data_IF_498465890416
#
_entry.id   IF_498465890416
#
_cell.length_a   1.000
_cell.length_b   1.000
_cell.length_c   1.000
_cell.angle_alpha   90.00
_cell.angle_beta   90.00
_cell.angle_gamma   90.00
#
_symmetry.space_group_name_H-M   'P 1'
#
loop_
_entity.id
_entity.type
_entity.pdbx_description
1 polymer ?
#
# COMPACT_ATOMS: atom_id res chain seq x y z
N UNK A 1 -12.04 -21.42 8.94
CA UNK A 1 -11.41 -20.27 8.50
C UNK A 1 -11.89 -19.01 8.54
N UNK A 2 -13.10 -19.42 7.27
CA UNK A 2 -13.97 -18.69 7.04
C UNK A 2 -13.68 -17.80 5.26
N UNK A 3 -12.74 -18.23 5.05
CA UNK A 3 -12.00 -17.64 3.88
C UNK A 3 -13.02 -18.08 2.25
N UNK A 4 -13.01 -17.39 1.45
CA UNK A 4 -13.14 -17.93 -0.28
C UNK A 4 -12.24 -17.31 -1.22
N UNK A 5 -11.79 -18.54 -1.89
CA UNK A 5 -10.67 -18.52 -2.54
C UNK A 5 -11.92 -18.11 -4.14
N UNK A 6 -11.70 -17.01 -4.89
CA UNK A 6 -11.93 -16.88 -6.42
C UNK A 6 -10.80 -16.99 -7.12
N UNK A 7 -10.98 -18.23 -7.91
CA UNK A 7 -10.20 -19.00 -8.99
C UNK A 7 -10.98 -18.57 -10.17
N UNK A 8 -10.40 -18.19 -11.15
CA UNK A 8 -10.54 -18.23 -12.74
C UNK A 8 -9.77 -19.35 -13.21
N UNK A 9 -10.51 -20.09 -14.30
CA UNK A 9 -10.04 -21.33 -15.51
C UNK A 9 -10.33 -21.04 -16.79
N UNK A 10 -9.05 -20.82 -17.47
CA UNK A 10 -9.64 -20.98 -18.75
C UNK A 10 -8.62 -21.75 -19.82
N UNK A 11 -9.06 -21.90 -20.79
CA UNK A 11 -8.43 -22.58 -22.18
C UNK A 11 -7.61 -22.13 -22.77
N UNK A 12 -6.19 -22.60 -23.14
CA UNK A 12 -5.21 -21.75 -23.74
C UNK A 12 -4.43 -23.27 -24.81
N UNK A 13 -4.35 -22.84 -25.77
CA UNK A 13 -3.67 -23.85 -26.78
C UNK A 13 -4.14 -25.85 -26.62
N UNK A 14 -5.20 -25.99 -25.99
CA UNK A 14 -5.44 -26.73 -25.40
C UNK A 14 -5.92 -27.27 -23.46
N UNK A 15 -4.49 -26.87 -23.15
CA UNK A 15 -4.41 -27.45 -21.82
C UNK A 15 -5.38 -26.15 -21.18
N UNK A 16 -5.91 -26.85 -19.94
CA UNK A 16 -6.66 -25.78 -19.04
C UNK A 16 -5.52 -24.98 -18.01
N UNK A 17 -5.62 -23.96 -17.78
CA UNK A 17 -5.03 -23.45 -17.10
C UNK A 17 -6.05 -22.31 -16.02
N UNK A 18 -5.70 -21.96 -15.11
CA UNK A 18 -6.41 -21.50 -14.02
C UNK A 18 -5.24 -20.56 -13.18
N UNK A 19 -5.88 -19.08 -12.42
CA UNK A 19 -5.50 -18.58 -11.39
C UNK A 19 -6.08 -18.33 -10.49
N UNK A 20 -5.60 -18.22 -8.66
CA UNK A 20 -6.44 -17.59 -8.09
C UNK A 20 -6.56 -15.88 -8.36
N UNK A 21 -7.48 -15.65 -8.38
CA UNK A 21 -7.81 -14.00 -8.04
C UNK A 21 -8.02 -13.24 -7.37
N UNK A 22 -8.45 -14.02 -6.36
CA UNK A 22 -8.84 -13.03 -4.88
C UNK A 22 -8.87 -14.20 -3.52
N UNK A 23 -8.97 -13.91 -2.39
CA UNK A 23 -9.35 -14.25 -1.27
C UNK A 23 -10.12 -13.75 -0.23
N UNK A 24 -11.60 -14.04 -0.07
CA UNK A 24 -12.11 -13.02 0.58
C UNK A 24 -12.26 -13.64 1.82
N UNK A 25 -12.14 -12.99 3.34
CA UNK A 25 -12.20 -13.16 4.46
C UNK A 25 -13.90 -13.13 4.69
N UNK A 26 -14.90 -14.01 4.68
CA UNK A 26 -16.22 -13.98 4.63
C UNK A 26 -16.80 -14.40 5.96
N UNK A 27 -16.55 -15.43 6.89
CA UNK A 27 -16.91 -15.43 8.30
C UNK A 27 -15.56 -15.79 8.93
N UNK A 28 -15.16 -14.73 9.58
CA UNK A 28 -13.72 -14.89 10.14
C UNK A 28 -13.79 -15.57 11.90
N UNK A 29 -12.99 -16.80 11.61
CA UNK A 29 -13.10 -17.84 13.02
C UNK A 29 -14.36 -18.53 12.95
N UNK A 30 -14.98 -18.74 11.68
CA UNK A 30 -16.02 -19.82 11.69
C UNK A 30 -15.77 -20.48 10.12
N UNK A 31 -16.30 -21.43 9.98
CA UNK A 31 -16.12 -22.60 8.93
C UNK A 31 -17.62 -21.95 8.19
N UNK A 32 -17.26 -22.00 6.76
CA UNK A 32 -18.44 -21.90 5.77
C UNK A 32 -19.22 -22.97 5.62
N UNK A 33 -20.11 -23.33 6.28
CA UNK A 33 -20.84 -24.52 6.06
C UNK A 33 -22.06 -24.19 4.80
N UNK A 34 -22.35 -24.00 4.02
CA UNK A 34 -23.00 -23.71 2.92
C UNK A 34 -22.98 -22.27 2.24
N UNK A 35 -22.68 -22.90 0.33
CA UNK A 35 -22.55 -21.68 -0.26
C UNK A 35 -23.80 -21.55 -1.30
N UNK A 36 -23.96 -20.87 -2.08
CA UNK A 36 -25.49 -20.57 -3.14
C UNK A 36 -24.96 -19.68 -3.85
N UNK A 37 -24.86 -19.81 -5.34
CA UNK A 37 -24.57 -18.71 -6.04
C UNK A 37 -26.08 -17.89 -6.73
N UNK A 38 -26.45 -16.85 -6.71
CA UNK A 38 -27.84 -16.26 -7.79
C UNK A 38 -27.28 -15.39 -8.58
N UNK A 39 -27.34 -16.42 -10.01
CA UNK A 39 -27.27 -15.55 -11.33
C UNK A 39 -28.10 -14.21 -11.26
N UNK A 40 -29.69 -14.56 -11.00
CA UNK A 40 -30.30 -13.06 -11.23
C UNK A 40 -30.07 -12.20 -10.37
N UNK A 41 -29.25 -12.06 -9.25
CA UNK A 41 -29.04 -11.31 -7.98
C UNK A 41 -27.73 -11.02 -8.45
N UNK A 42 -26.52 -11.72 -9.37
CA UNK A 42 -25.47 -11.46 -9.80
C UNK A 42 -24.87 -11.32 -8.44
N UNK A 43 -24.95 -12.50 -7.13
CA UNK A 43 -24.20 -12.66 -6.24
C UNK A 43 -24.15 -13.76 -5.65
N UNK A 44 -22.79 -14.19 -5.01
CA UNK A 44 -22.66 -15.35 -3.78
C UNK A 44 -23.13 -15.26 -2.52
N UNK A 45 -24.02 -16.44 -2.20
CA UNK A 45 -24.27 -16.42 -0.47
C UNK A 45 -23.21 -17.21 0.47
N UNK A 46 -22.94 -16.98 1.32
CA UNK A 46 -21.96 -18.17 1.82
C UNK A 46 -22.39 -17.62 3.76
N UNK A 47 -22.86 -19.13 4.33
CA UNK A 47 -23.37 -18.84 5.53
C UNK A 47 -22.38 -19.95 6.26
N UNK A 48 -22.22 -19.26 7.73
CA UNK A 48 -21.95 -19.96 9.01
C UNK A 48 -22.90 -20.34 9.74
N UNK A 49 -22.44 -21.46 11.07
CA UNK A 49 -23.52 -20.93 12.23
C UNK A 49 -24.43 -20.07 12.88
N UNK A 50 -23.39 -18.96 12.44
CA UNK A 50 -23.80 -17.66 13.22
C UNK A 50 -24.43 -16.43 12.20
N UNK A 51 -24.00 -16.72 10.60
CA UNK A 51 -24.07 -15.78 10.12
C UNK A 51 -24.32 -16.31 8.57
N UNK A 52 -24.88 -15.25 8.14
CA UNK A 52 -25.24 -15.42 6.20
C UNK A 52 -24.86 -14.01 5.86
N UNK A 53 -23.82 -14.42 4.76
CA UNK A 53 -23.13 -12.83 3.70
C UNK A 53 -23.56 -12.79 2.53
N UNK A 54 -23.90 -12.25 1.86
CA UNK A 54 -24.08 -11.64 0.58
C UNK A 54 -22.97 -10.99 0.42
N UNK A 55 -22.30 -11.65 -1.39
CA UNK A 55 -20.96 -10.84 -2.46
C UNK A 55 -21.50 -10.68 -2.96
N UNK A 56 -21.80 -9.34 -4.04
CA UNK A 56 -21.62 -9.38 -5.18
C UNK A 56 -20.01 -9.85 -6.12
N UNK A 57 -20.50 -10.58 -7.27
CA UNK A 57 -19.77 -11.47 -7.74
C UNK A 57 -18.53 -10.37 -8.81
N UNK A 58 -19.20 -8.93 -9.02
CA UNK A 58 -18.52 -8.16 -9.60
C UNK A 58 -18.13 -6.96 -9.08
N UNK A 59 -17.70 -7.15 -7.91
CA UNK A 59 -16.79 -5.95 -7.02
C UNK A 59 -16.01 -4.91 -7.58
N UNK A 60 -15.05 -4.94 -8.56
CA UNK A 60 -14.41 -4.60 -9.26
C UNK A 60 -13.96 -2.86 -8.62
N UNK A 61 -14.57 -2.17 -9.04
CA UNK A 61 -14.09 -0.51 -8.38
C UNK A 61 -14.31 -0.41 -6.62
N UNK A 62 -14.76 -1.45 -5.99
CA UNK A 62 -15.20 -1.63 -4.60
C UNK A 62 -13.78 -2.52 -4.15
N UNK A 63 -13.07 -3.31 -4.68
CA UNK A 63 -12.07 -3.94 -5.01
C UNK A 63 -10.77 -3.68 -5.23
N UNK A 64 -10.60 -2.98 -6.26
CA UNK A 64 -9.71 -3.02 -7.40
C UNK A 64 -9.23 -1.63 -7.85
N UNK A 65 -8.56 -0.90 -7.33
CA UNK A 65 -8.02 0.66 -7.63
C UNK A 65 -6.91 0.24 -8.58
N UNK A 66 -6.21 -0.77 -8.98
CA UNK A 66 -5.23 -0.72 -10.17
C UNK A 66 -5.45 -1.80 -11.19
N UNK A 67 -4.74 -1.26 -12.44
CA UNK A 67 -5.60 -1.85 -13.81
C UNK A 67 -5.02 -3.30 -13.71
N UNK A 68 -3.72 -3.44 -13.35
CA UNK A 68 -2.94 -4.60 -12.87
C UNK A 68 -3.76 -5.53 -12.18
N UNK A 69 -4.89 -5.82 -11.24
CA UNK A 69 -5.92 -6.34 -10.40
C UNK A 69 -7.03 -6.60 -11.18
N UNK A 70 -7.51 -5.08 -11.79
CA UNK A 70 -8.26 -5.04 -12.81
C UNK A 70 -9.34 -5.61 -13.78
N UNK A 71 -8.37 -5.75 -14.80
CA UNK A 71 -8.11 -6.22 -15.95
C UNK A 71 -8.24 -7.93 -15.64
N UNK A 72 -7.26 -8.45 -14.55
CA UNK A 72 -7.34 -9.79 -14.01
C UNK A 72 -8.77 -10.52 -13.60
N UNK A 73 -9.91 -9.82 -13.61
CA UNK A 73 -11.16 -10.23 -13.17
C UNK A 73 -11.78 -10.37 -14.25
N UNK A 74 -12.89 -11.61 -14.81
CA UNK A 74 -13.00 -11.72 -15.90
C UNK A 74 -14.92 -10.93 -15.69
N UNK A 75 -15.17 -10.65 -14.63
CA UNK A 75 -16.47 -9.81 -14.38
C UNK A 75 -15.97 -7.94 -14.08
N UNK A 76 -15.05 -7.72 -14.76
CA UNK A 76 -14.26 -5.82 -14.76
C UNK A 76 -13.03 -5.95 -15.82
N UNK A 77 -13.22 -4.57 -15.93
CA UNK A 77 -12.34 -4.00 -16.79
C UNK A 77 -12.11 -2.70 -16.08
N UNK A 78 -10.98 -2.02 -16.42
CA UNK A 78 -10.41 -1.28 -16.26
C UNK A 78 -10.62 0.37 -17.49
N UNK A 79 -11.08 1.02 -16.63
CA UNK A 79 -11.40 2.53 -18.02
C UNK A 79 -10.34 3.45 -17.72
N UNK A 80 -9.97 3.33 -18.51
CA UNK A 80 -8.62 3.99 -19.14
C UNK A 80 -8.33 5.54 -18.87
N UNK A 81 -9.94 5.96 -19.29
CA UNK A 81 -9.80 7.48 -19.59
C UNK A 81 -10.59 8.70 -17.78
N UNK A 82 -11.08 7.27 -17.36
CA UNK A 82 -11.44 7.74 -15.82
C UNK A 82 -10.49 6.84 -14.21
N UNK A 83 -9.77 6.30 -14.98
CA UNK A 83 -8.47 5.82 -14.09
C UNK A 83 -9.58 4.82 -12.96
N UNK A 84 -10.18 4.22 -13.15
CA UNK A 84 -11.13 3.48 -12.15
C UNK A 84 -11.15 1.85 -13.17
N UNK A 85 -11.77 0.95 -12.06
CA UNK A 85 -12.12 -0.25 -12.29
C UNK A 85 -13.67 -0.19 -12.01
N UNK A 86 -14.38 -1.03 -13.32
CA UNK A 86 -15.48 -1.06 -13.55
C UNK A 86 -16.29 -2.52 -13.78
N UNK A 87 -17.36 -2.66 -13.84
CA UNK A 87 -17.90 -4.16 -14.70
C UNK A 87 -17.67 -4.01 -16.03
N UNK A 88 -17.32 -4.88 -16.35
CA UNK A 88 -16.59 -5.45 -17.61
C UNK A 88 -17.89 -4.71 -18.79
N UNK A 89 -17.30 -4.12 -19.55
CA UNK A 89 -17.71 -3.86 -20.96
C UNK A 89 -17.18 -3.64 -21.92
N UNK A 90 -17.68 -3.57 -23.08
CA UNK A 90 -16.68 -3.53 -24.32
C UNK A 90 -15.82 -2.41 -24.36
N UNK A 91 -14.35 -1.94 -24.87
CA UNK A 91 -13.96 -1.26 -24.88
C UNK A 91 -13.10 -0.83 -23.39
N UNK A 92 -13.77 -1.81 -22.22
CA UNK A 92 -12.30 -1.82 -20.98
C UNK A 92 -11.49 -2.66 -21.05
N UNK A 93 -10.27 -2.38 -21.10
CA UNK A 93 -8.91 -3.34 -20.34
C UNK A 93 -9.23 -4.39 -19.37
N UNK A 94 -9.32 -5.45 -20.25
CA UNK A 94 -8.87 -6.85 -19.62
C UNK A 94 -8.57 -7.59 -20.19
N UNK A 95 -7.70 -8.21 -19.41
CA UNK A 95 -6.68 -9.26 -20.06
C UNK A 95 -6.48 -10.87 -18.92
N UNK A 96 -7.34 -11.37 -18.65
CA UNK A 96 -7.60 -12.28 -17.39
C UNK A 96 -6.29 -13.43 -17.39
N UNK A 97 -5.66 -14.11 -18.86
CA UNK A 97 -4.84 -14.72 -19.01
C UNK A 97 -3.85 -13.94 -18.63
N UNK A 98 -3.32 -13.03 -18.93
CA UNK A 98 -2.05 -12.39 -18.52
C UNK A 98 -0.91 -12.40 -19.63
N UNK A 99 -1.79 -12.08 -20.85
CA UNK A 99 -1.02 -12.40 -22.46
C UNK A 99 -0.29 -10.94 -22.98
N UNK A 100 -0.72 -9.84 -22.11
CA UNK A 100 -0.11 -8.45 -22.78
C UNK A 100 0.24 -7.96 -21.44
N UNK A 101 1.82 -8.00 -21.42
CA UNK A 101 2.21 -7.14 -20.80
C UNK A 101 2.12 -6.18 -19.97
N UNK A 102 2.66 -5.53 -20.91
CA UNK A 102 2.27 -3.86 -20.93
C UNK A 102 0.75 -2.99 -20.98
N UNK A 103 -0.49 -3.83 -20.88
CA UNK A 103 -2.07 -3.46 -21.07
C UNK A 103 -1.77 -2.25 -19.89
N UNK A 104 -1.59 -2.24 -19.13
CA UNK A 104 -1.67 -1.10 -18.53
C UNK A 104 -0.72 -0.27 -17.81
N UNK A 105 0.14 -0.16 -18.92
CA UNK A 105 1.49 0.79 -18.06
C UNK A 105 0.87 1.78 -18.76
N UNK A 106 0.31 2.81 -19.13
CA UNK A 106 -0.58 4.20 -19.92
C UNK A 106 -1.71 3.80 -18.39
N UNK A 107 -2.07 3.41 -17.71
CA UNK A 107 -2.64 3.56 -16.38
C UNK A 107 -2.08 4.05 -15.38
N UNK A 108 -0.77 3.87 -15.31
CA UNK A 108 0.25 4.02 -14.01
C UNK A 108 0.34 5.53 -13.75
N UNK A 109 -0.40 6.26 -12.90
CA UNK A 109 -0.29 7.58 -12.57
C UNK A 109 1.33 7.64 -12.29
N UNK A 110 2.12 8.50 -12.28
CA UNK A 110 3.14 9.13 -11.55
C UNK A 110 2.78 9.70 -10.74
N UNK A 111 3.25 9.35 -9.39
CA UNK A 111 2.96 10.09 -7.94
C UNK A 111 4.15 10.78 -7.91
N UNK A 112 4.12 12.49 -7.41
CA UNK A 112 5.12 13.19 -7.22
C UNK A 112 4.99 13.44 -5.92
N UNK A 113 6.74 13.13 -5.31
CA UNK A 113 6.78 13.31 -3.92
C UNK A 113 7.99 13.72 -3.68
N UNK A 114 7.77 15.09 -2.85
CA UNK A 114 8.49 15.97 -2.16
C UNK A 114 9.36 15.72 -1.05
N UNK A 115 10.97 15.51 -1.13
CA UNK A 115 11.81 15.36 0.30
C UNK A 115 12.30 16.55 0.61
N UNK A 116 12.69 17.04 1.52
CA UNK A 116 13.97 17.88 2.38
C UNK A 116 15.42 16.79 2.47
N UNK A 117 16.31 17.15 1.87
CA UNK A 117 17.56 16.94 2.14
C UNK A 117 17.59 16.08 3.61
N UNK A 118 17.88 15.14 3.77
CA UNK A 118 17.69 14.05 5.14
C UNK A 118 16.65 13.53 5.65
N UNK A 119 15.57 13.54 4.58
CA UNK A 119 14.43 13.13 5.36
C UNK A 119 14.45 11.58 4.77
N UNK A 120 13.75 10.54 5.32
CA UNK A 120 12.76 9.48 5.09
C UNK A 120 11.81 9.32 4.61
N UNK A 121 12.04 8.14 3.18
CA UNK A 121 10.71 8.40 2.24
C UNK A 121 10.26 7.06 2.19
N UNK A 122 8.97 6.69 2.75
CA UNK A 122 8.42 5.74 1.99
C UNK A 122 7.25 5.43 0.74
N UNK A 123 7.77 4.36 -0.05
CA UNK A 123 7.51 4.67 -1.37
C UNK A 123 6.39 3.24 -1.05
N UNK A 124 5.17 2.67 -1.46
CA UNK A 124 4.11 1.47 -1.29
C UNK A 124 3.74 1.69 -2.64
N UNK A 125 3.10 0.55 -3.26
CA UNK A 125 1.98 0.39 -4.18
C UNK A 125 0.66 0.51 -3.34
N UNK A 126 0.96 -0.90 -2.13
CA UNK A 126 -0.31 -1.10 -1.30
C UNK A 126 0.20 -0.39 -0.29
N UNK A 127 -1.53 -0.15 0.77
CA UNK A 127 -1.23 0.28 2.23
C UNK A 127 -0.82 -1.48 2.73
N UNK A 128 -2.02 -2.27 2.20
CA UNK A 128 -1.50 -3.92 2.70
C UNK A 128 -1.56 -4.54 1.49
N UNK A 129 -0.84 -5.21 1.08
CA UNK A 129 -0.39 -6.23 -0.46
C UNK A 129 -1.76 -7.48 -0.23
N UNK A 130 -2.53 -7.78 -1.31
CA UNK A 130 -3.15 -8.30 -1.20
C UNK A 130 -2.88 -10.03 -1.03
N UNK A 131 -3.40 -10.75 -0.38
CA UNK A 131 -2.50 -11.91 0.15
C UNK A 131 -1.96 -12.93 -1.10
N UNK A 132 -2.92 -13.13 -2.49
CA UNK A 132 -3.15 -13.68 -3.46
C UNK A 132 -1.87 -12.84 -4.31
N UNK A 133 -1.22 -11.85 -3.96
CA UNK A 133 -0.01 -11.51 -4.31
C UNK A 133 1.20 -11.77 -4.27
N UNK A 134 1.17 -11.88 -2.72
CA UNK A 134 2.36 -12.02 -1.83
C UNK A 134 3.42 -13.17 -2.45
N UNK A 135 2.93 -14.17 -3.24
CA UNK A 135 4.16 -14.90 -3.47
C UNK A 135 4.96 -14.32 -5.12
N UNK A 136 4.13 -13.50 -5.73
CA UNK A 136 4.97 -12.92 -6.90
C UNK A 136 6.20 -11.79 -6.54
N UNK A 137 7.30 -12.02 -7.18
CA UNK A 137 8.63 -11.10 -6.69
C UNK A 137 7.85 -9.82 -7.17
N UNK A 138 8.18 -8.74 -6.02
CA UNK A 138 8.18 -7.68 -6.21
C UNK A 138 9.87 -6.75 -6.40
N UNK A 139 9.71 -6.18 -7.76
CA UNK A 139 11.25 -5.88 -7.85
C UNK A 139 10.92 -3.79 -7.95
N UNK A 140 12.38 -3.11 -7.46
CA UNK A 140 12.22 -1.71 -7.34
C UNK A 140 13.38 -1.32 -8.80
N UNK A 141 12.96 -0.33 -9.25
CA UNK A 141 14.03 0.75 -9.98
C UNK A 141 14.04 2.06 -9.84
N UNK A 142 15.20 2.30 -9.90
CA UNK A 142 15.63 4.04 -9.74
C UNK A 142 16.11 4.16 -11.10
N UNK A 143 15.49 5.48 -11.44
CA UNK A 143 16.39 6.28 -12.86
C UNK A 143 16.81 7.18 -12.65
N UNK A 144 18.21 7.22 -12.35
CA UNK A 144 18.67 8.32 -11.58
C UNK A 144 19.47 9.30 -13.10
N UNK A 145 19.92 10.58 -12.24
CA UNK A 145 20.11 11.38 -13.86
C UNK A 145 21.94 10.81 -14.46
N UNK A 146 22.82 9.97 -13.10
CA UNK A 146 23.98 9.30 -13.71
C UNK A 146 23.86 8.16 -13.97
N UNK A 147 23.24 7.14 -13.67
CA UNK A 147 23.05 5.58 -14.02
C UNK A 147 21.77 5.02 -14.82
N UNK A 148 21.06 5.76 -15.13
CA UNK A 148 20.16 5.51 -15.50
C UNK A 148 19.43 4.84 -15.27
N UNK A 149 18.49 3.18 -15.38
CA UNK A 149 17.49 2.45 -14.81
C UNK A 149 18.68 2.28 -14.21
N UNK A 150 18.40 1.53 -12.88
CA UNK A 150 19.23 0.39 -11.94
C UNK A 150 18.32 0.01 -11.49
N UNK A 151 18.23 -1.73 -10.99
CA UNK A 151 18.12 -2.28 -10.01
C UNK A 151 18.33 -1.53 -8.60
N UNK A 152 17.24 -1.80 -7.48
CA UNK A 152 17.53 -1.60 -5.91
C UNK A 152 17.93 -2.68 -5.43
N UNK A 153 19.21 -2.61 -4.60
CA UNK A 153 19.35 -3.95 -3.85
C UNK A 153 18.56 -3.72 -2.52
N UNK A 154 18.37 -4.71 -1.75
CA UNK A 154 18.22 -4.31 -0.18
C UNK A 154 19.16 -4.84 0.96
N UNK A 155 20.80 -4.89 -0.03
CA UNK A 155 21.89 -5.36 0.81
C UNK A 155 22.55 -4.48 1.64
N UNK A 156 22.04 -3.22 1.14
CA UNK A 156 22.51 -2.09 1.80
C UNK A 156 21.30 -1.13 2.81
N UNK A 157 21.35 -2.39 4.14
CA UNK A 157 19.91 -2.02 4.80
C UNK A 157 20.13 -0.50 5.42
N UNK A 158 21.09 0.00 5.69
CA UNK A 158 21.25 1.72 5.58
C UNK A 158 21.25 2.41 5.12
N UNK A 159 20.97 2.65 3.43
CA UNK A 159 20.21 2.78 2.67
C UNK A 159 18.49 2.98 2.29
N UNK A 160 18.65 1.37 1.62
CA UNK A 160 17.26 1.02 1.52
C UNK A 160 16.57 -0.17 2.50
N UNK A 161 15.70 -0.24 3.03
CA UNK A 161 14.73 -1.49 3.44
C UNK A 161 13.80 -1.57 2.69
N UNK A 162 13.78 -2.68 2.28
CA UNK A 162 12.12 -3.18 2.18
C UNK A 162 11.05 -3.78 3.25
N UNK A 163 10.17 -3.23 3.13
CA UNK A 163 8.87 -3.44 3.89
C UNK A 163 7.71 -4.62 3.28
N UNK A 164 7.32 -5.40 5.15
CA UNK A 164 6.70 -6.10 5.10
C UNK A 164 5.80 -6.36 4.22
N UNK A 165 4.98 -5.51 3.32
CA UNK A 165 4.08 -5.01 2.21
C UNK A 165 5.02 -4.97 0.89
N UNK A 166 6.30 -5.16 0.87
CA UNK A 166 7.16 -4.76 -0.33
C UNK A 166 7.54 -3.87 -0.91
N UNK A 167 6.85 -2.53 -0.07
CA UNK A 167 7.48 -0.93 -0.34
C UNK A 167 8.74 -0.98 -0.12
N UNK A 168 9.58 0.36 -0.74
CA UNK A 168 10.56 0.51 -0.68
C UNK A 168 11.04 1.86 0.50
N UNK A 169 11.68 1.84 1.38
CA UNK A 169 11.91 2.75 2.52
C UNK A 169 13.56 3.29 1.69
N UNK A 170 13.18 4.37 1.76
CA UNK A 170 14.67 4.99 1.48
C UNK A 170 14.89 6.00 2.99
N UNK A 171 16.15 5.86 3.28
CA UNK A 171 16.77 6.56 4.58
C UNK A 171 17.79 7.38 3.69
N UNK A 172 17.62 9.03 4.58
CA UNK A 172 18.36 9.64 4.87
C UNK A 172 18.05 10.18 2.78
N UNK A 173 17.43 10.83 2.00
CA UNK A 173 17.34 11.34 0.49
C UNK A 173 18.22 12.43 1.12
N UNK A 174 18.95 12.18 -0.51
CA UNK A 174 20.11 13.49 -1.22
C UNK A 174 19.76 13.53 -2.53
N UNK A 175 20.43 14.46 -2.87
CA UNK A 175 20.20 15.22 -4.64
C UNK A 175 20.35 14.09 -5.28
N UNK A 176 21.34 12.48 -5.17
CA UNK A 176 21.48 11.56 -5.95
C UNK A 176 20.26 10.55 -6.14
N UNK A 177 19.13 10.82 -5.16
CA UNK A 177 17.69 9.82 -4.85
C UNK A 177 17.04 10.72 -5.33
N UNK A 178 17.04 11.82 -6.15
CA UNK A 178 16.30 12.41 -7.10
C UNK A 178 15.97 12.00 -8.51
N UNK A 179 14.47 11.64 -8.88
CA UNK A 179 14.29 10.68 -9.81
C UNK A 179 12.92 9.58 -9.75
N UNK A 180 13.03 9.16 -11.32
CA UNK A 180 11.72 8.50 -11.09
C UNK A 180 12.45 6.75 -10.47
N UNK A 181 11.59 6.39 -9.69
CA UNK A 181 11.20 4.88 -9.02
C UNK A 181 9.82 3.99 -9.36
N UNK A 182 10.51 2.99 -10.02
CA UNK A 182 9.18 2.12 -10.41
C UNK A 182 9.13 0.75 -9.59
N UNK A 183 7.89 0.59 -9.35
CA UNK A 183 8.15 -1.04 -8.59
C UNK A 183 7.22 -1.93 -9.85
N UNK A 184 7.59 -3.18 -9.64
CA UNK A 184 7.50 -3.89 -10.56
C UNK A 184 7.06 -5.04 -10.27
N UNK A 185 5.76 -5.96 -10.67
CA UNK A 185 5.09 -7.14 -10.04
C UNK A 185 5.28 -8.00 -11.07
N UNK A 186 5.46 -9.50 -10.53
CA UNK A 186 5.72 -10.47 -11.54
C UNK A 186 5.52 -9.90 -13.22
N UNK A 187 6.63 -8.77 -13.69
CA UNK A 187 6.84 -8.34 -14.91
C UNK A 187 5.95 -7.32 -15.46
N UNK A 188 5.26 -6.89 -14.76
CA UNK A 188 3.68 -6.18 -15.15
C UNK A 188 4.59 -4.59 -13.60
N UNK A 189 4.61 -3.39 -14.74
CA UNK A 189 4.70 -2.51 -13.67
C UNK A 189 3.27 -1.92 -12.69
N UNK A 190 3.95 -1.95 -11.62
CA UNK A 190 2.47 -1.72 -10.81
C UNK A 190 2.86 -0.34 -10.16
N UNK A 191 3.48 0.39 -9.70
CA UNK A 191 3.62 1.80 -9.66
C UNK A 191 4.71 2.68 -9.61
N UNK A 192 4.68 4.02 -10.30
CA UNK A 192 5.77 5.00 -10.49
C UNK A 192 5.79 6.04 -9.55
N UNK A 193 6.90 6.63 -8.89
CA UNK A 193 6.98 7.65 -8.02
C UNK A 193 7.99 8.36 -9.02
N UNK A 194 8.22 10.30 -8.96
CA UNK A 194 9.02 10.91 -9.34
C UNK A 194 9.51 11.53 -8.07
N UNK A 195 10.44 11.31 -7.62
CA UNK A 195 10.65 12.14 -6.33
C UNK A 195 11.65 13.13 -6.40
N UNK A 196 11.61 14.27 -5.78
CA UNK A 196 12.29 15.39 -5.94
C UNK A 196 12.98 15.97 -4.91
N UNK A 197 14.23 16.41 -4.48
CA UNK A 197 14.86 16.66 -3.15
C UNK A 197 15.19 18.05 -3.27
N UNK A 198 14.43 18.78 -2.12
CA UNK A 198 14.79 20.00 -1.89
C UNK A 198 16.05 20.31 -1.07
N UNK A 199 16.91 20.84 -1.46
CA UNK A 199 18.37 21.34 -0.77
C UNK A 199 18.66 22.58 0.04
N UNK A 200 17.52 23.43 -0.58
CA UNK A 200 17.64 24.91 -0.32
C UNK A 200 16.98 25.23 1.10
N UNK A 201 15.80 24.09 1.66
CA UNK A 201 15.12 23.60 3.03
C UNK A 201 16.43 23.87 4.36
N UNK A 202 17.47 23.66 3.85
CA UNK A 202 18.49 23.30 4.78
C UNK A 202 19.88 24.17 4.87
N UNK A 203 19.64 25.24 3.99
CA UNK A 203 20.18 26.13 3.86
C UNK A 203 19.80 27.33 4.80
N UNK A 204 20.86 27.85 5.67
CA UNK A 204 20.54 29.35 6.54
C UNK A 204 19.93 30.30 6.21
N UNK A 205 18.91 30.45 6.41
CA UNK A 205 17.96 31.95 5.99
C UNK A 205 19.28 32.95 5.48
N UNK A 206 18.79 33.65 4.29
CA UNK A 206 19.74 34.23 3.70
C UNK A 206 19.48 36.02 4.49
N UNK A 207 18.50 36.20 5.15
CA UNK A 207 17.85 37.05 5.66
C UNK A 207 17.77 37.12 7.18
N UNK A 208 18.10 38.10 8.40
CA UNK A 208 18.03 37.91 9.33
C UNK A 208 16.76 38.17 9.83
N UNK A 209 15.63 38.76 9.48
CA UNK A 209 14.41 38.71 9.37
C UNK A 209 13.80 37.28 9.38
N UNK A 210 14.36 36.36 8.46
CA UNK A 210 13.62 35.02 8.79
C UNK A 210 14.39 34.06 9.44
N UNK A 211 15.27 34.06 10.21
CA UNK A 211 15.74 33.74 11.32
C UNK A 211 14.89 33.64 12.83
N UNK A 212 14.48 35.12 12.67
CA UNK A 212 13.23 35.44 13.85
C UNK A 212 12.23 34.65 14.00
N UNK A 213 11.70 34.48 12.37
CA UNK A 213 10.54 33.66 12.46
C UNK A 213 10.40 32.37 12.39
N UNK A 214 11.90 31.63 12.28
CA UNK A 214 12.06 30.13 12.11
C UNK A 214 12.04 29.58 13.70
N UNK A 215 12.92 30.78 14.23
CA UNK A 215 13.34 30.48 15.84
C UNK A 215 11.88 30.84 16.50
N UNK A 216 11.48 31.69 16.37
CA UNK A 216 9.38 31.83 17.14
C UNK A 216 9.08 30.60 16.77
N UNK A 217 8.98 30.22 15.78
CA UNK A 217 7.98 28.87 15.40
C UNK A 217 8.62 27.96 16.17
N UNK A 218 9.95 27.28 16.33
CA UNK A 218 11.11 26.76 16.45
C UNK A 218 10.54 26.53 18.53
N UNK A 219 10.83 27.68 19.06
CA UNK A 219 10.43 27.96 20.29
C UNK A 219 9.14 27.65 20.73
N UNK A 220 7.84 28.03 20.15
CA UNK A 220 6.16 27.38 19.87
C UNK A 220 5.85 26.13 20.22
N UNK A 221 6.98 25.37 19.17
CA UNK A 221 7.15 23.86 18.71
C UNK A 221 7.34 23.33 20.14
N UNK A 222 8.52 23.70 20.41
CA UNK A 222 9.20 23.30 21.57
C UNK A 222 8.57 23.22 22.87
N UNK A 223 7.93 24.90 23.52
CA UNK A 223 6.79 24.82 24.34
C UNK A 223 5.49 23.80 24.21
N UNK A 224 5.45 23.73 23.43
CA UNK A 224 4.15 22.99 23.02
C UNK A 224 4.58 21.60 23.63
N UNK A 225 5.42 20.91 22.91
CA UNK A 225 5.95 19.82 23.76
C UNK A 225 6.23 19.53 24.60
N UNK A 226 6.85 20.47 25.37
CA UNK A 226 7.10 20.49 27.14
C UNK A 226 5.63 20.54 27.86
N UNK A 227 4.70 21.07 26.94
CA UNK A 227 3.36 21.37 27.68
C UNK A 227 3.24 19.73 27.69
N UNK A 228 2.54 19.34 26.51
CA UNK A 228 2.45 18.10 26.06
C UNK A 228 2.83 16.97 27.17
N UNK A 229 4.37 16.98 27.34
CA UNK A 229 5.37 16.25 28.52
C UNK A 229 4.52 16.51 29.69
N UNK A 230 4.51 17.89 30.27
CA UNK A 230 4.37 17.98 31.72
C UNK A 230 2.45 17.22 32.19
N UNK A 231 2.11 17.10 30.84
CA UNK A 231 0.21 16.40 30.80
C UNK A 231 0.56 15.03 30.77
N UNK A 232 1.63 14.44 29.87
CA UNK A 232 1.32 13.46 29.70
C UNK A 232 2.08 12.91 31.14
N UNK A 233 3.05 13.23 32.18
CA UNK A 233 3.52 13.04 33.31
C UNK A 233 2.26 13.35 34.72
N UNK A 234 1.98 14.18 34.46
CA UNK A 234 0.50 14.43 35.44
C UNK A 234 -0.59 13.31 35.32
N UNK A 235 -0.58 12.38 34.25
CA UNK A 235 -1.56 11.65 33.82
C UNK A 235 -1.15 10.24 34.31
N UNK A 236 0.42 10.32 33.90
CA UNK A 236 0.82 9.38 34.46
C UNK A 236 0.92 9.28 35.90
N UNK A 237 1.60 10.12 36.50
CA UNK A 237 1.28 10.16 38.20
C UNK A 237 -0.10 10.08 38.74
N UNK A 238 -1.24 10.23 38.53
CA UNK A 238 -2.49 9.96 38.02
C UNK A 238 -3.02 8.32 38.27
N UNK A 239 -2.44 7.75 37.30
CA UNK A 239 -3.04 6.16 36.66
C UNK A 239 -2.04 5.50 37.72
N UNK A 240 -0.68 6.08 38.35
CA UNK A 240 -0.08 5.23 39.11
C UNK A 240 -0.90 5.35 40.65
N UNK A 241 -1.13 6.69 41.21
CA UNK A 241 -2.21 6.83 42.34
C UNK A 241 -3.54 5.78 42.14
N UNK A 242 -4.07 5.10 40.66
CA UNK A 242 -5.09 4.65 40.96
C UNK A 242 -4.89 3.09 41.27
N UNK A 243 -3.66 2.59 40.60
CA UNK A 243 -2.99 1.48 40.90
C UNK A 243 -3.19 0.88 42.28
N UNK A 244 -3.11 2.15 43.53
CA UNK A 244 -2.73 1.99 45.38
C UNK A 244 -4.00 0.93 45.20
N UNK A 245 -5.15 1.19 44.45
CA UNK A 245 -6.03 0.24 45.02
C UNK A 245 -6.64 -0.90 44.51
N UNK A 246 -5.91 -1.26 43.48
CA UNK A 246 -6.40 -2.78 43.29
C UNK A 246 -4.48 -3.11 42.72
N UNK A 247 -4.21 -4.30 43.36
CA UNK A 247 -3.11 -4.97 42.87
C UNK A 247 -3.26 -5.47 41.85
N UNK A 248 -3.06 -5.31 40.77
CA UNK A 248 -2.25 -6.67 39.50
C UNK A 248 -1.06 -5.91 39.01
N UNK A 249 -0.03 -7.00 39.10
CA UNK A 249 1.32 -6.44 38.55
C UNK A 249 1.11 -7.21 37.00
N UNK A 250 2.02 -6.35 36.82
CA UNK A 250 2.74 -6.53 34.88
C UNK A 250 3.65 -5.98 34.69
N UNK A 251 4.72 -6.24 34.34
CA UNK A 251 5.76 -5.14 34.14
C UNK A 251 6.07 -5.14 32.96
N UNK A 252 6.39 -3.78 32.41
CA UNK A 252 6.59 -3.42 30.90
C UNK A 252 8.05 -3.09 30.76
N UNK A 253 8.64 -4.25 30.89
CA UNK A 253 10.27 -4.22 30.03
C UNK A 253 9.69 -3.49 28.23
N UNK A 254 10.70 -2.81 27.62
CA UNK A 254 10.67 -2.38 26.69
C UNK A 254 12.18 -3.06 26.69
N UNK A 255 12.25 -3.77 25.54
CA UNK A 255 13.44 -4.89 24.76
C UNK A 255 13.06 -4.45 23.31
#
# INVERSE_FOLDING_TARGET
EGKIHKIVQWNRNGDSQSALLDIFDVTPGEPIQAMAISRMHGSLYAASDRRVLQLRLALCARRYDACVRCARDPYCGWDRDAGVCREYMPGLIQDVANETADICDSSIARKSVSATWGQSLHLGSFVKMPEVLQPRAVTWYHYSREKGRHPITFNKPEKYIETSEHGLLIISVNEADAGRYDCWLGGSLLCSYNITVDTHRCSPPEKSNEYQKIYSNWCHEFEKYKTAMKTWERKQEQCSRQNDSNQNTHPNEIV
#
